data_IF_789276266404
#
_entry.id   IF_789276266404
#
_cell.length_a   1.000
_cell.length_b   1.000
_cell.length_c   1.000
_cell.angle_alpha   90.00
_cell.angle_beta   90.00
_cell.angle_gamma   90.00
#
_symmetry.space_group_name_H-M   'P 1'
#
loop_
_entity.id
_entity.type
_entity.pdbx_description
1 polymer ?
#
# COMPACT_ATOMS: atom_id res chain seq x y z
N UNK A 1 -40.33 32.06 38.17
CA UNK A 1 -39.20 32.49 37.26
C UNK A 1 -39.05 32.80 36.34
N UNK A 2 -39.12 33.39 35.02
CA UNK A 2 -39.05 33.10 33.88
C UNK A 2 -37.93 33.07 33.39
N UNK A 3 -37.93 31.51 33.12
CA UNK A 3 -36.41 30.94 32.82
C UNK A 3 -35.99 31.13 31.35
N UNK A 4 -35.20 32.23 31.30
CA UNK A 4 -34.83 32.54 29.89
C UNK A 4 -34.30 31.24 28.62
N UNK A 5 -35.14 31.60 27.92
CA UNK A 5 -35.45 30.66 26.60
C UNK A 5 -34.47 30.37 25.65
N UNK A 6 -33.19 29.62 25.72
CA UNK A 6 -32.41 29.41 24.33
C UNK A 6 -32.92 29.13 23.10
N UNK A 7 -32.33 30.26 22.29
CA UNK A 7 -32.38 30.15 20.18
C UNK A 7 -31.87 29.19 20.12
N UNK A 8 -32.39 28.19 19.19
CA UNK A 8 -31.46 26.71 18.53
C UNK A 8 -29.83 27.00 18.23
N UNK A 9 -29.59 28.38 18.32
CA UNK A 9 -28.09 28.39 17.62
C UNK A 9 -26.82 28.49 19.03
N UNK A 10 -27.94 28.75 19.95
CA UNK A 10 -27.34 29.33 21.76
C UNK A 10 -27.22 27.39 22.32
N UNK A 11 -28.45 26.68 21.77
CA UNK A 11 -28.01 25.11 22.25
C UNK A 11 -27.16 24.33 21.22
N UNK A 12 -27.11 24.62 20.33
CA UNK A 12 -26.29 24.00 19.10
C UNK A 12 -24.81 24.55 20.00
N UNK A 13 -24.08 25.86 20.34
CA UNK A 13 -23.04 26.00 20.48
C UNK A 13 -22.99 24.89 22.29
N UNK A 14 -23.98 25.47 23.04
CA UNK A 14 -23.70 24.81 24.22
C UNK A 14 -23.27 23.02 24.61
N UNK A 15 -24.20 22.42 23.38
CA UNK A 15 -24.23 20.99 23.53
C UNK A 15 -23.48 20.40 22.55
N UNK A 16 -22.50 20.91 21.32
CA UNK A 16 -21.69 20.70 20.56
C UNK A 16 -22.69 19.71 19.58
N UNK A 17 -23.82 20.02 19.49
CA UNK A 17 -24.55 19.49 17.96
C UNK A 17 -24.52 20.46 17.40
N UNK A 18 -24.47 20.44 15.86
CA UNK A 18 -24.44 20.88 14.90
C UNK A 18 -26.46 21.41 14.74
N UNK A 19 -26.42 23.05 14.45
CA UNK A 19 -28.55 22.69 14.60
C UNK A 19 -29.60 21.71 13.35
N UNK A 20 -28.49 21.18 12.20
CA UNK A 20 -29.17 20.76 11.66
C UNK A 20 -29.56 18.91 11.96
N UNK A 21 -28.69 19.01 13.07
CA UNK A 21 -28.84 17.64 13.73
C UNK A 21 -30.11 18.13 15.10
N UNK A 22 -30.12 19.20 15.79
CA UNK A 22 -30.49 19.44 16.58
C UNK A 22 -32.68 19.55 15.78
N UNK A 23 -32.53 20.30 14.98
CA UNK A 23 -33.76 20.04 14.34
C UNK A 23 -34.40 18.30 13.40
N UNK A 24 -33.55 18.03 13.44
CA UNK A 24 -33.30 16.19 13.14
C UNK A 24 -33.84 15.67 14.36
N UNK A 25 -33.42 16.12 15.59
CA UNK A 25 -33.73 15.20 16.93
C UNK A 25 -34.99 15.92 17.27
N UNK A 26 -35.24 17.06 16.75
CA UNK A 26 -36.90 17.15 17.06
C UNK A 26 -37.98 16.47 16.18
N UNK A 27 -37.20 16.66 15.00
CA UNK A 27 -38.18 15.58 14.07
C UNK A 27 -38.32 14.24 14.34
N UNK A 28 -37.39 13.45 15.10
CA UNK A 28 -37.03 12.41 15.26
C UNK A 28 -37.87 11.92 17.03
N UNK A 29 -38.50 13.17 17.44
CA UNK A 29 -38.89 12.82 18.77
C UNK A 29 -37.69 12.56 20.17
N UNK A 30 -36.84 12.94 19.84
CA UNK A 30 -35.34 12.62 20.82
C UNK A 30 -35.19 14.06 21.34
N UNK A 31 -35.24 15.08 20.91
CA UNK A 31 -35.31 16.26 21.58
C UNK A 31 -36.34 17.44 21.07
N UNK A 32 -37.24 17.38 21.23
CA UNK A 32 -38.21 18.30 21.39
C UNK A 32 -38.05 19.58 22.07
N UNK A 33 -38.30 20.61 21.17
CA UNK A 33 -37.94 21.96 21.13
C UNK A 33 -39.14 22.37 23.00
N UNK A 34 -38.86 23.40 23.66
CA UNK A 34 -39.56 23.42 24.74
C UNK A 34 -41.17 24.73 24.26
N UNK A 35 -40.45 25.34 23.20
CA UNK A 35 -41.55 26.18 21.99
C UNK A 35 -41.03 26.22 21.06
N UNK A 36 -42.22 26.14 19.63
CA UNK A 36 -41.91 27.03 18.52
C UNK A 36 -42.77 27.87 17.98
N UNK A 37 -41.90 28.76 18.02
CA UNK A 37 -42.76 30.34 17.71
C UNK A 37 -43.64 30.37 16.70
N UNK A 38 -44.36 30.41 16.81
CA UNK A 38 -45.88 30.36 15.68
C UNK A 38 -45.98 31.23 14.40
N UNK A 39 -45.55 32.18 14.56
CA UNK A 39 -45.58 33.08 13.80
C UNK A 39 -43.97 33.29 12.76
N UNK A 40 -42.69 32.60 13.89
CA UNK A 40 -41.82 32.75 12.94
C UNK A 40 -40.70 30.91 12.68
N UNK A 41 -41.52 30.16 13.41
CA UNK A 41 -40.89 28.94 13.43
C UNK A 41 -40.10 29.08 13.72
N UNK A 42 -39.44 29.82 15.09
CA UNK A 42 -38.08 29.44 15.66
C UNK A 42 -38.20 28.45 16.78
N UNK A 43 -37.20 27.83 17.04
CA UNK A 43 -36.96 27.02 18.03
C UNK A 43 -36.70 27.34 18.70
N UNK A 44 -36.98 26.96 20.44
CA UNK A 44 -36.37 27.64 22.15
C UNK A 44 -36.98 26.33 23.06
N UNK A 45 -35.52 26.57 23.25
CA UNK A 45 -35.30 25.27 24.45
C UNK A 45 -35.06 26.07 25.65
N UNK A 46 -35.35 24.62 26.74
CA UNK A 46 -35.05 25.60 28.15
C UNK A 46 -33.43 24.99 28.47
N UNK A 47 -33.03 25.92 29.52
CA UNK A 47 -31.71 25.51 30.05
C UNK A 47 -31.65 24.03 30.30
N UNK A 48 -32.74 23.37 30.59
CA UNK A 48 -32.64 21.88 31.20
C UNK A 48 -32.28 21.22 29.96
N UNK A 49 -33.03 21.04 28.75
CA UNK A 49 -32.41 20.36 27.43
C UNK A 49 -31.35 20.86 26.87
N UNK A 50 -30.54 21.73 27.51
CA UNK A 50 -28.89 21.82 27.36
C UNK A 50 -28.38 20.70 27.42
N UNK A 51 -28.86 20.00 28.88
CA UNK A 51 -28.01 18.73 29.64
C UNK A 51 -28.45 17.46 28.70
N UNK A 52 -29.46 17.36 28.28
CA UNK A 52 -30.24 16.69 27.48
C UNK A 52 -29.13 15.90 26.01
N UNK A 53 -29.38 17.40 25.14
CA UNK A 53 -28.46 17.72 23.86
C UNK A 53 -26.99 17.32 24.24
N UNK A 54 -26.64 17.43 25.12
CA UNK A 54 -25.09 16.75 25.89
C UNK A 54 -25.02 15.81 25.80
N UNK A 55 -25.92 15.08 26.40
CA UNK A 55 -25.68 13.44 26.47
C UNK A 55 -26.19 12.92 25.19
N UNK A 56 -27.44 13.31 24.05
CA UNK A 56 -27.81 12.59 23.12
C UNK A 56 -26.00 13.13 22.30
N UNK A 57 -25.14 13.95 22.48
CA UNK A 57 -24.23 14.25 21.74
C UNK A 57 -23.27 13.18 21.62
N UNK A 58 -22.77 12.64 23.30
CA UNK A 58 -21.96 11.78 23.61
C UNK A 58 -22.66 10.61 23.37
N UNK A 59 -23.60 10.20 23.40
CA UNK A 59 -24.05 8.34 22.75
C UNK A 59 -24.17 8.17 22.01
N UNK A 60 -24.04 9.28 20.98
CA UNK A 60 -23.99 9.51 19.00
C UNK A 60 -22.57 9.14 19.26
N UNK A 61 -21.70 9.54 20.02
CA UNK A 61 -19.81 9.85 19.11
C UNK A 61 -19.59 8.56 19.88
N UNK A 62 -20.52 7.90 20.66
CA UNK A 62 -20.06 6.45 20.97
C UNK A 62 -20.60 5.18 20.36
N UNK A 63 -21.50 5.54 19.29
CA UNK A 63 -22.08 4.38 18.55
C UNK A 63 -23.31 4.38 18.55
N UNK A 64 -24.14 4.97 20.24
CA UNK A 64 -25.66 4.47 20.23
C UNK A 64 -26.78 4.41 19.00
N UNK A 65 -27.41 3.20 18.67
CA UNK A 65 -28.50 3.97 18.26
C UNK A 65 -29.53 4.37 18.37
N UNK A 66 -29.75 5.23 17.51
CA UNK A 66 -30.66 6.73 17.48
C UNK A 66 -32.50 5.46 18.97
N UNK A 67 -32.38 4.61 18.24
CA UNK A 67 -34.15 3.86 18.84
C UNK A 67 -33.17 3.99 20.69
N UNK A 68 -32.46 3.40 20.43
CA UNK A 68 -31.89 3.16 22.11
C UNK A 68 -31.44 4.55 22.74
N UNK A 69 -31.48 5.40 22.36
CA UNK A 69 -31.13 6.98 22.91
C UNK A 69 -32.34 7.82 23.08
N UNK A 70 -33.51 7.42 22.23
CA UNK A 70 -34.69 7.87 22.67
C UNK A 70 -35.32 7.02 23.55
N UNK A 71 -35.21 5.06 23.81
CA UNK A 71 -35.80 4.61 25.18
C UNK A 71 -35.13 5.39 26.56
N UNK A 72 -33.74 5.70 26.22
CA UNK A 72 -33.08 6.12 27.70
C UNK A 72 -33.44 7.38 28.12
N UNK A 73 -33.66 8.44 26.94
CA UNK A 73 -33.96 9.60 27.29
C UNK A 73 -35.65 9.55 27.80
N UNK A 74 -37.20 8.68 27.07
CA UNK A 74 -38.13 8.84 27.91
C UNK A 74 -38.19 8.06 28.85
N UNK A 75 -37.44 7.09 29.48
CA UNK A 75 -36.94 6.60 31.02
C UNK A 75 -36.75 7.09 31.78
N UNK A 76 -36.18 8.81 31.08
CA UNK A 76 -36.02 10.20 32.12
C UNK A 76 -37.10 11.21 32.39
N UNK A 77 -37.86 10.93 31.75
CA UNK A 77 -38.36 11.75 31.91
C UNK A 77 -40.64 11.19 32.51
N UNK A 78 -39.93 10.33 33.17
CA UNK A 78 -41.35 9.93 34.17
C UNK A 78 -41.79 8.25 33.57
N UNK A 79 -40.95 7.75 32.71
CA UNK A 79 -40.71 6.44 32.60
C UNK A 79 -40.35 5.14 33.58
N UNK A 80 -39.49 3.90 33.13
CA UNK A 80 -38.74 3.46 34.67
C UNK A 80 -37.27 4.14 34.27
N UNK A 81 -36.96 4.14 35.56
CA UNK A 81 -35.87 4.93 35.83
C UNK A 81 -34.88 4.07 35.75
N UNK A 82 -34.88 2.94 35.63
CA UNK A 82 -33.78 1.65 35.80
C UNK A 82 -33.18 1.21 33.93
N UNK A 83 -34.20 1.47 33.32
CA UNK A 83 -34.34 1.71 32.07
C UNK A 83 -33.07 2.28 31.61
N UNK A 84 -32.78 3.69 31.44
CA UNK A 84 -32.01 4.44 30.63
C UNK A 84 -30.08 3.59 31.31
N UNK A 85 -30.38 3.34 32.33
CA UNK A 85 -28.73 2.87 33.07
C UNK A 85 -29.14 1.27 32.48
N UNK A 86 -29.39 0.65 32.32
CA UNK A 86 -29.84 -0.34 31.75
C UNK A 86 -28.95 -0.71 30.59
N UNK A 87 -30.07 0.28 29.26
CA UNK A 87 -29.03 0.63 27.97
C UNK A 87 -27.88 0.65 27.87
N UNK A 88 -27.25 2.01 28.74
CA UNK A 88 -26.21 2.45 29.12
C UNK A 88 -24.80 1.43 29.41
N UNK A 89 -25.18 0.42 30.13
CA UNK A 89 -24.54 -0.76 30.68
C UNK A 89 -24.64 -1.40 30.12
N UNK A 90 -25.50 -1.76 29.27
CA UNK A 90 -25.65 -2.71 27.81
C UNK A 90 -24.25 -2.03 26.90
N UNK A 91 -24.32 -0.88 26.78
CA UNK A 91 -23.74 -0.64 25.27
C UNK A 91 -22.18 -0.03 25.94
N UNK A 92 -22.11 -0.12 26.65
CA UNK A 92 -20.57 0.03 27.88
C UNK A 92 -19.99 -1.27 27.47
N UNK A 93 -20.75 -2.55 27.86
CA UNK A 93 -20.32 -3.75 28.04
C UNK A 93 -20.01 -4.22 26.69
N UNK A 94 -21.05 -3.73 25.44
CA UNK A 94 -20.41 -3.52 24.17
C UNK A 94 -19.45 -3.28 23.95
N UNK A 95 -19.28 -1.90 23.94
CA UNK A 95 -17.93 -1.50 23.68
C UNK A 95 -16.47 -1.97 24.13
N UNK A 96 -16.70 -2.37 25.29
CA UNK A 96 -15.84 -3.01 26.17
C UNK A 96 -14.99 -3.96 25.15
N UNK A 97 -16.14 -5.06 25.34
CA UNK A 97 -15.99 -6.46 24.14
C UNK A 97 -15.49 -6.09 22.75
N UNK A 98 -16.13 -4.79 22.56
CA UNK A 98 -15.50 -4.87 21.47
C UNK A 98 -13.58 -4.38 21.11
N UNK A 99 -13.78 -3.38 22.27
CA UNK A 99 -11.67 -2.82 22.40
C UNK A 99 -11.57 -4.18 22.82
N UNK A 100 -11.80 -5.39 23.64
CA UNK A 100 -11.14 -6.48 23.76
C UNK A 100 -10.70 -7.20 22.91
N UNK A 101 -11.81 -7.68 22.20
CA UNK A 101 -11.75 -8.63 20.18
C UNK A 101 -10.75 -7.34 19.70
N UNK A 102 -10.74 -6.57 19.52
CA UNK A 102 -9.82 -5.37 18.82
C UNK A 102 -8.35 -5.59 19.56
N UNK A 103 -8.21 -5.30 20.36
CA UNK A 103 -6.68 -6.04 21.39
C UNK A 103 -6.37 -6.97 21.30
N UNK A 104 -7.22 -8.31 21.39
CA UNK A 104 -6.88 -9.62 20.88
C UNK A 104 -6.50 -9.48 19.46
N UNK A 105 -7.12 -9.44 18.73
CA UNK A 105 -6.87 -9.71 17.19
C UNK A 105 -5.24 -8.55 16.44
N UNK A 106 -5.08 -7.14 17.40
CA UNK A 106 -4.16 -6.75 17.59
C UNK A 106 -3.19 -7.74 18.17
N UNK A 107 -3.11 -8.24 18.84
CA UNK A 107 -2.14 -8.92 19.67
C UNK A 107 -1.69 -10.30 19.16
N UNK A 108 -2.65 -10.72 17.84
CA UNK A 108 -3.06 -12.09 17.05
C UNK A 108 -1.60 -11.70 16.01
N UNK A 109 -2.16 -10.42 15.37
CA UNK A 109 -1.38 -9.50 14.42
C UNK A 109 0.25 -9.66 14.83
N UNK A 110 0.32 -8.78 15.76
CA UNK A 110 1.76 -8.65 16.30
C UNK A 110 2.47 -9.94 16.92
N UNK A 111 1.63 -10.79 17.16
CA UNK A 111 2.43 -12.06 17.10
C UNK A 111 3.06 -12.68 16.23
N UNK A 112 2.16 -12.75 15.14
CA UNK A 112 2.42 -12.88 13.94
C UNK A 112 3.00 -12.35 13.13
N UNK A 113 3.42 -11.09 13.07
CA UNK A 113 4.28 -10.26 12.41
C UNK A 113 6.04 -10.49 13.41
N UNK A 114 5.78 -10.97 14.33
CA UNK A 114 6.85 -10.87 15.51
C UNK A 114 7.29 -12.77 15.12
N UNK A 115 6.55 -13.29 15.38
CA UNK A 115 6.69 -14.69 14.44
C UNK A 115 6.90 -14.60 13.11
N UNK A 116 6.87 -13.93 12.28
CA UNK A 116 6.79 -13.68 10.74
C UNK A 116 8.98 -13.41 10.47
N UNK A 117 9.14 -12.54 12.59
CA UNK A 117 10.36 -11.77 12.61
C UNK A 117 10.87 -12.99 12.76
N UNK A 118 10.91 -13.76 13.64
CA UNK A 118 11.37 -14.57 14.30
C UNK A 118 11.39 -16.01 13.38
N UNK A 119 10.60 -16.09 13.01
CA UNK A 119 10.94 -17.35 11.58
C UNK A 119 11.66 -17.02 10.89
N UNK A 120 11.38 -15.44 10.06
CA UNK A 120 12.36 -14.81 9.35
C UNK A 120 13.81 -14.86 9.84
N UNK A 121 13.99 -14.66 11.19
CA UNK A 121 15.35 -15.27 11.61
C UNK A 121 15.90 -16.01 11.68
N UNK A 122 14.84 -17.29 12.16
CA UNK A 122 15.47 -18.59 12.32
C UNK A 122 15.35 -18.78 11.04
N UNK A 123 14.69 -18.94 9.84
CA UNK A 123 14.87 -19.42 8.39
C UNK A 123 16.04 -18.58 7.49
N UNK A 124 16.40 -16.99 8.14
CA UNK A 124 17.37 -17.08 7.92
C UNK A 124 18.85 -17.60 8.86
N UNK A 125 18.57 -17.54 9.90
CA UNK A 125 20.03 -17.95 11.07
C UNK A 125 19.87 -19.98 10.61
N UNK A 126 19.02 -20.56 10.11
CA UNK A 126 19.13 -21.77 9.19
C UNK A 126 20.00 -22.02 7.68
N UNK A 127 19.54 -20.60 7.55
CA UNK A 127 20.11 -20.29 5.96
C UNK A 127 21.51 -19.27 5.88
N UNK A 128 22.08 -18.93 7.61
CA UNK A 128 23.46 -18.34 7.88
C UNK A 128 23.98 -18.93 7.86
N UNK A 129 24.46 -19.77 6.50
CA UNK A 129 25.51 -20.08 5.68
C UNK A 129 26.19 -19.30 4.78
N UNK A 130 27.11 -18.35 5.37
CA UNK A 130 28.19 -17.58 4.73
C UNK A 130 27.78 -16.34 3.67
N UNK A 131 27.98 -15.15 4.41
CA UNK A 131 27.94 -13.91 4.42
C UNK A 131 29.22 -13.54 3.71
N UNK A 132 29.92 -14.58 2.96
CA UNK A 132 31.30 -13.92 2.66
C UNK A 132 31.77 -13.11 1.68
N UNK A 133 32.92 -12.35 1.57
CA UNK A 133 33.41 -11.42 0.53
C UNK A 133 33.10 -12.23 -0.60
N UNK A 134 32.16 -11.69 -1.96
CA UNK A 134 32.14 -12.04 -3.42
C UNK A 134 32.67 -11.36 -4.22
N UNK A 135 33.74 -11.85 -5.20
CA UNK A 135 34.08 -10.75 -6.01
C UNK A 135 33.73 -11.57 -7.42
N UNK A 136 32.63 -10.51 -8.13
CA UNK A 136 32.05 -11.27 -9.67
C UNK A 136 32.71 -10.36 -10.13
N UNK A 137 32.89 -10.98 -11.91
CA UNK A 137 33.26 -10.44 -12.92
C UNK A 137 32.66 -10.49 -13.75
N UNK A 138 31.68 -9.32 -14.25
CA UNK A 138 30.46 -9.07 -14.90
C UNK A 138 30.69 -8.01 -16.09
N UNK A 139 30.04 -8.97 -17.11
CA UNK A 139 29.74 -7.08 -18.42
C UNK A 139 29.40 -6.60 -17.83
N UNK A 140 29.89 -5.35 -18.40
CA UNK A 140 29.50 -3.89 -17.75
C UNK A 140 27.79 -3.42 -18.10
N UNK A 141 27.92 -3.85 -19.41
CA UNK A 141 26.27 -3.16 -19.92
C UNK A 141 25.09 -4.15 -19.53
N UNK A 142 25.72 -5.24 -19.15
CA UNK A 142 24.67 -6.32 -18.43
C UNK A 142 24.22 -5.98 -16.94
N UNK A 143 25.18 -5.41 -16.46
CA UNK A 143 24.72 -4.99 -15.12
C UNK A 143 24.12 -3.28 -15.07
N UNK A 144 24.69 -2.78 -16.04
CA UNK A 144 24.22 -1.48 -16.02
C UNK A 144 22.54 -1.64 -16.67
N UNK A 145 22.30 -2.47 -17.40
CA UNK A 145 20.73 -2.84 -17.81
C UNK A 145 19.99 -3.50 -16.95
N UNK A 146 20.76 -4.23 -15.90
CA UNK A 146 20.00 -4.69 -14.60
C UNK A 146 19.96 -3.45 -13.72
N UNK A 147 20.21 -2.35 -13.26
CA UNK A 147 20.10 -1.74 -12.35
C UNK A 147 19.48 -0.75 -13.34
N UNK A 148 18.75 -0.27 -14.30
CA UNK A 148 18.04 0.40 -15.02
C UNK A 148 16.80 -0.25 -14.86
N UNK A 149 17.32 -1.93 -14.95
CA UNK A 149 15.47 -2.45 -14.95
C UNK A 149 15.25 -2.43 -13.30
N UNK A 150 15.81 -2.32 -12.11
CA UNK A 150 15.07 -2.25 -10.81
C UNK A 150 15.35 -0.64 -10.30
N UNK A 151 16.14 -0.01 -10.83
CA UNK A 151 16.04 1.40 -9.99
C UNK A 151 15.08 2.05 -10.32
N UNK A 152 13.82 2.14 -10.71
CA UNK A 152 12.58 2.97 -10.74
C UNK A 152 11.67 2.09 -9.62
N UNK A 153 12.08 0.92 -8.82
CA UNK A 153 10.89 0.76 -7.92
C UNK A 153 11.96 0.80 -6.26
N UNK A 154 12.81 1.80 -6.22
CA UNK A 154 13.90 2.09 -5.38
C UNK A 154 12.04 2.92 -4.10
N UNK A 155 11.97 2.72 -3.06
CA UNK A 155 11.57 3.59 -2.73
C UNK A 155 11.78 4.43 -2.12
N UNK A 156 11.15 5.67 -1.34
CA UNK A 156 11.92 7.08 -0.87
C UNK A 156 11.18 7.19 0.28
N UNK A 157 10.34 6.51 0.89
CA UNK A 157 9.83 7.04 2.07
C UNK A 157 10.56 7.01 3.38
N UNK A 158 11.47 7.65 3.86
CA UNK A 158 12.26 7.99 4.94
C UNK A 158 11.65 7.27 6.31
N UNK A 159 10.51 6.67 6.17
CA UNK A 159 9.95 5.86 6.97
C UNK A 159 10.60 4.37 7.17
N UNK A 160 11.23 3.96 6.28
CA UNK A 160 11.05 2.53 5.69
C UNK A 160 12.53 2.74 4.98
N UNK A 161 13.82 2.52 5.58
CA UNK A 161 14.77 2.79 5.21
C UNK A 161 15.27 1.39 4.64
N UNK A 162 15.07 -0.27 5.07
CA UNK A 162 15.08 -0.78 4.32
C UNK A 162 14.38 -0.63 2.78
N UNK A 163 13.63 -0.08 2.35
CA UNK A 163 13.69 0.04 0.70
C UNK A 163 13.76 1.10 -0.11
N UNK A 164 15.50 1.88 1.06
CA UNK A 164 15.76 3.27 0.39
C UNK A 164 16.91 2.61 -0.41
N UNK A 165 17.20 1.77 -1.33
CA UNK A 165 18.26 1.14 -1.72
C UNK A 165 17.71 -0.13 -2.97
N UNK A 166 18.68 -1.47 -3.59
CA UNK A 166 18.70 -1.94 -4.17
C UNK A 166 19.31 -3.57 -3.43
N UNK A 167 18.74 -4.24 -3.15
CA UNK A 167 19.30 -5.54 -2.77
C UNK A 167 20.12 -6.30 -3.69
N UNK A 168 21.32 -6.16 -3.61
CA UNK A 168 22.28 -7.36 -4.26
C UNK A 168 22.19 -9.14 -3.90
N UNK A 169 21.59 -9.84 -4.05
CA UNK A 169 21.60 -11.11 -3.93
C UNK A 169 22.10 -11.70 -4.74
N UNK A 170 23.65 -12.67 -4.14
CA UNK A 170 24.12 -13.32 -4.70
C UNK A 170 23.70 -14.91 -5.12
N UNK A 171 22.84 -15.41 -5.70
CA UNK A 171 22.98 -17.38 -5.47
C UNK A 171 22.74 -17.84 -6.62
N UNK A 172 23.24 -19.38 -6.51
CA UNK A 172 23.08 -19.87 -7.41
C UNK A 172 23.46 -20.16 -9.05
N UNK A 173 25.03 -18.97 -9.22
CA UNK A 173 25.18 -18.43 -10.28
C UNK A 173 24.48 -17.69 -11.30
N UNK A 174 23.50 -16.64 -10.20
CA UNK A 174 23.06 -15.40 -10.70
C UNK A 174 22.81 -13.99 -9.64
N UNK A 175 23.37 -13.22 -10.07
CA UNK A 175 23.24 -11.85 -9.64
C UNK A 175 22.12 -11.25 -9.29
N UNK A 176 21.16 -11.20 -8.56
CA UNK A 176 19.58 -10.74 -8.71
C UNK A 176 19.75 -9.41 -7.86
N UNK A 177 19.33 -8.09 -8.48
CA UNK A 177 18.86 -6.85 -8.29
C UNK A 177 17.59 -6.62 -8.05
N UNK A 178 17.22 -6.00 -6.72
CA UNK A 178 15.60 -6.23 -6.38
C UNK A 178 15.76 -4.83 -5.99
N UNK A 179 14.38 -4.25 -5.79
CA UNK A 179 13.88 -2.88 -5.44
C UNK A 179 12.69 -2.78 -5.10
N UNK A 180 12.22 -2.39 -4.44
CA UNK A 180 10.68 -2.71 -4.01
C UNK A 180 10.26 -1.18 -2.99
N UNK A 181 8.78 -0.56 -3.29
CA UNK A 181 8.28 0.78 -2.55
C UNK A 181 6.95 0.29 -1.83
N UNK A 182 6.87 -0.87 -2.03
CA UNK A 182 5.55 -1.71 -1.05
C UNK A 182 4.64 -1.75 -2.30
N UNK A 183 4.40 -0.92 -3.05
CA UNK A 183 3.14 -0.44 -4.40
C UNK A 183 3.85 -1.86 -5.11
N UNK A 184 5.15 -1.62 -5.82
CA UNK A 184 5.31 -2.38 -6.67
C UNK A 184 6.74 -2.92 -6.37
N UNK A 185 7.41 -3.89 -7.13
CA UNK A 185 8.81 -4.67 -6.96
C UNK A 185 8.89 -5.14 -8.45
N UNK A 186 10.74 -4.78 -8.61
CA UNK A 186 11.55 -5.33 -9.86
C UNK A 186 12.65 -5.89 -9.33
N UNK A 187 12.46 -7.12 -10.52
CA UNK A 187 14.13 -7.53 -10.32
C UNK A 187 14.77 -8.23 -11.47
N UNK A 188 16.21 -8.31 -11.17
CA UNK A 188 16.69 -8.17 -12.21
C UNK A 188 18.10 -9.39 -12.46
N UNK A 189 18.71 -10.09 -13.01
CA UNK A 189 19.08 -10.75 -12.76
C UNK A 189 20.08 -11.27 -13.87
N UNK A 190 21.38 -11.03 -13.23
CA UNK A 190 22.68 -10.99 -13.88
C UNK A 190 23.50 -12.45 -13.85
N UNK A 191 23.40 -13.07 -15.14
CA UNK A 191 24.04 -14.87 -14.90
C UNK A 191 25.52 -14.24 -14.78
N UNK A 192 26.09 -15.42 -13.91
CA UNK A 192 27.53 -15.65 -13.58
C UNK A 192 28.33 -16.75 -14.04
N UNK A 193 29.37 -16.40 -14.51
CA UNK A 193 30.24 -18.03 -14.45
C UNK A 193 30.54 -18.25 -13.78
N UNK A 194 30.89 -18.37 -12.10
CA UNK A 194 31.21 -18.76 -11.32
C UNK A 194 29.81 -19.39 -10.57
N UNK A 195 29.95 -20.52 -10.16
CA UNK A 195 28.45 -21.33 -9.34
C UNK A 195 29.20 -21.75 -7.86
N UNK A 196 28.14 -20.96 -6.76
CA UNK A 196 28.52 -21.33 -5.39
C UNK A 196 28.74 -20.49 -4.58
N UNK A 197 28.56 -19.12 -5.20
CA UNK A 197 29.30 -18.33 -4.08
C UNK A 197 28.03 -17.35 -3.71
N UNK A 198 27.70 -17.13 -2.49
CA UNK A 198 26.46 -16.31 -1.66
C UNK A 198 27.43 -15.27 -0.61
N UNK A 199 25.86 -14.30 -1.31
CA UNK A 199 26.09 -12.94 -0.86
C UNK A 199 24.84 -12.12 -0.72
N UNK A 200 24.73 -11.12 0.00
CA UNK A 200 23.80 -10.72 -0.15
C UNK A 200 24.12 -9.21 0.72
N UNK A 201 23.50 -8.05 0.14
CA UNK A 201 23.96 -6.34 0.55
C UNK A 201 23.14 -5.76 -0.17
N UNK A 202 22.61 -4.83 0.92
CA UNK A 202 21.16 -3.54 0.58
C UNK A 202 22.19 -2.62 0.46
N UNK A 203 22.10 -2.34 -1.03
CA UNK A 203 23.11 -1.25 -1.63
C UNK A 203 21.99 0.11 -1.63
N UNK A 204 22.43 1.30 -1.53
CA UNK A 204 21.84 2.54 -1.11
C UNK A 204 22.25 2.95 -2.21
N UNK A 205 20.86 4.06 -2.70
CA UNK A 205 20.82 4.87 -4.18
C UNK A 205 21.50 5.62 -4.54
N UNK A 206 22.62 6.61 -4.03
CA UNK A 206 23.66 7.12 -4.48
C UNK A 206 24.64 6.43 -4.45
N UNK A 207 24.62 4.89 -4.10
CA UNK A 207 26.11 4.00 -4.57
C UNK A 207 25.45 3.24 -5.47
N UNK A 208 24.00 2.98 -5.93
CA UNK A 208 23.72 2.62 -7.57
C UNK A 208 24.05 3.33 -8.28
N UNK A 209 23.38 4.63 -7.67
CA UNK A 209 23.53 5.77 -9.17
C UNK A 209 25.25 6.16 -9.24
N UNK A 210 25.91 5.95 -8.52
CA UNK A 210 27.45 6.34 -8.95
C UNK A 210 27.81 4.92 -9.82
N UNK A 211 27.27 3.64 -9.00
CA UNK A 211 27.95 2.19 -10.01
C UNK A 211 27.20 2.44 -11.64
N UNK A 212 25.90 2.95 -11.69
CA UNK A 212 25.30 3.15 -12.68
C UNK A 212 25.97 3.88 -13.86
N UNK A 213 26.15 5.16 -13.16
CA UNK A 213 27.41 6.16 -14.37
C UNK A 213 28.51 5.74 -14.58
N UNK A 214 29.36 4.85 -13.49
CA UNK A 214 30.48 4.46 -14.00
C UNK A 214 30.83 2.89 -15.23
N UNK A 215 29.68 2.52 -15.65
CA UNK A 215 29.04 1.52 -16.47
C UNK A 215 28.87 2.27 -17.73
N UNK A 216 28.63 3.56 -18.01
CA UNK A 216 28.49 3.79 -19.14
C UNK A 216 29.77 4.07 -20.11
N UNK A 217 29.39 3.48 -21.28
CA UNK A 217 30.68 3.17 -22.11
C UNK A 217 31.46 2.17 -21.71
N UNK A 218 31.61 1.60 -21.02
CA UNK A 218 32.02 0.24 -20.47
C UNK A 218 31.92 -1.16 -21.03
N UNK A 219 33.24 -1.28 -21.94
CA UNK A 219 33.04 -2.22 -22.18
C UNK A 219 32.66 -3.68 -21.85
N UNK A 220 34.11 -3.85 -20.99
CA UNK A 220 34.26 -4.61 -19.83
C UNK A 220 35.98 -4.86 -19.09
N UNK A 221 36.14 -5.32 -18.11
CA UNK A 221 35.66 -5.92 -16.87
C UNK A 221 34.68 -4.97 -16.09
N UNK A 222 33.85 -5.20 -15.79
CA UNK A 222 33.28 -4.64 -14.55
C UNK A 222 33.48 -5.64 -13.65
N UNK A 223 34.41 -5.12 -12.03
CA UNK A 223 34.43 -5.97 -10.92
C UNK A 223 33.48 -5.91 -10.19
N UNK A 224 32.64 -6.77 -9.28
CA UNK A 224 32.03 -5.86 -8.26
C UNK A 224 32.28 -6.68 -7.16
N UNK A 225 32.70 -6.22 -6.07
CA UNK A 225 32.96 -6.68 -4.83
C UNK A 225 31.66 -6.64 -3.90
N UNK A 226 30.77 -7.77 -3.27
CA UNK A 226 29.90 -7.55 -2.16
C UNK A 226 30.65 -7.88 -1.04
N UNK A 227 30.82 -7.19 -0.06
CA UNK A 227 30.70 -8.10 1.23
C UNK A 227 29.42 -7.14 2.50
N UNK A 228 29.41 -7.99 3.25
CA UNK A 228 27.98 -7.65 3.87
C UNK A 228 28.39 -6.12 4.71
N UNK A 229 28.97 -5.73 4.94
CA UNK A 229 29.57 -4.25 4.99
C UNK A 229 29.63 -2.77 4.27
N UNK A 230 29.96 -2.86 2.95
CA UNK A 230 29.77 -2.45 1.61
C UNK A 230 30.19 -3.17 0.55
N UNK A 231 29.80 -2.73 -0.30
CA UNK A 231 29.89 -3.11 -1.88
C UNK A 231 30.57 -1.50 -2.89
N UNK A 232 31.16 -2.76 -3.28
CA UNK A 232 32.11 -1.77 -4.51
C UNK A 232 32.12 -2.36 -6.30
N UNK A 233 32.38 -1.21 -6.93
CA UNK A 233 32.13 -1.66 -8.26
C UNK A 233 33.62 -1.37 -8.52
N UNK A 234 34.57 -2.01 -9.45
CA UNK A 234 35.28 -1.16 -10.11
C UNK A 234 35.93 -1.31 -11.46
N UNK A 235 35.64 -0.68 -12.30
CA UNK A 235 35.67 -0.54 -14.20
C UNK A 235 37.10 0.39 -14.51
N UNK A 236 37.35 -0.43 -15.24
CA UNK A 236 39.10 0.61 -15.76
C UNK A 236 39.72 1.23 -14.82
N UNK A 237 40.17 0.99 -13.67
CA UNK A 237 40.90 1.38 -12.81
C UNK A 237 39.96 2.33 -11.72
N UNK A 238 38.46 2.91 -12.06
CA UNK A 238 37.37 3.88 -11.36
C UNK A 238 36.73 3.14 -10.56
N UNK A 239 36.37 3.83 -9.53
CA UNK A 239 35.76 2.64 -8.33
C UNK A 239 34.63 3.77 -7.76
N UNK A 240 33.35 2.91 -7.77
CA UNK A 240 32.42 3.34 -7.14
C UNK A 240 32.13 2.39 -5.75
N UNK A 241 31.85 2.83 -4.67
CA UNK A 241 32.09 2.18 -3.56
C UNK A 241 30.90 2.75 -2.34
N UNK A 242 30.23 2.29 -1.52
CA UNK A 242 29.95 2.93 0.28
C UNK A 242 28.80 1.50 0.82
N UNK A 243 29.27 2.37 2.42
CA UNK A 243 28.48 1.29 2.90
C UNK A 243 27.10 0.34 2.81
N UNK A 244 26.80 -0.83 3.15
CA UNK A 244 25.84 -1.53 2.97
C UNK A 244 24.91 -1.19 3.88
N UNK A 245 23.26 -0.45 3.79
CA UNK A 245 22.51 -0.59 4.48
C UNK A 245 22.80 -1.62 5.85
N UNK A 246 22.30 -1.36 6.67
CA UNK A 246 22.38 -2.49 8.03
C UNK A 246 20.97 -2.62 8.23
N UNK A 247 20.38 -2.91 7.34
CA UNK A 247 18.43 -3.53 7.38
C UNK A 247 17.89 -4.67 6.48
N UNK A 248 17.32 -5.13 7.10
CA UNK A 248 16.78 -6.40 6.91
C UNK A 248 15.81 -6.08 5.94
N UNK A 249 16.10 -6.57 4.49
CA UNK A 249 15.30 -6.58 3.35
C UNK A 249 13.87 -7.59 3.16
N UNK A 250 12.95 -6.92 3.19
CA UNK A 250 11.53 -8.03 2.87
C UNK A 250 12.06 -9.53 1.86
N UNK A 251 11.58 -10.35 1.95
CA UNK A 251 11.62 -11.68 1.94
C UNK A 251 11.08 -11.82 0.33
N UNK A 252 11.84 -11.20 -1.02
CA UNK A 252 11.28 -10.82 -2.00
C UNK A 252 10.08 -12.13 -2.94
N UNK A 253 10.94 -13.78 -2.37
CA UNK A 253 10.82 -14.64 -3.69
C UNK A 253 9.54 -15.24 -3.30
N UNK A 254 8.87 -15.28 -2.29
CA UNK A 254 7.80 -15.07 -2.20
C UNK A 254 6.61 -14.61 -3.44
N UNK A 255 6.90 -13.42 -3.53
CA UNK A 255 6.35 -12.57 -4.88
C UNK A 255 7.06 -13.28 -6.24
N UNK A 256 7.99 -13.53 -6.48
CA UNK A 256 8.94 -13.92 -7.70
C UNK A 256 7.72 -15.17 -8.44
N UNK A 257 7.05 -15.82 -7.75
CA UNK A 257 6.16 -16.99 -7.99
C UNK A 257 4.95 -16.46 -8.98
N UNK A 258 4.80 -15.41 -8.90
CA UNK A 258 3.56 -14.82 -9.77
C UNK A 258 2.26 -15.64 -8.82
N UNK A 259 1.23 -14.78 -9.65
CA UNK A 259 0.02 -15.12 -9.08
C UNK A 259 -1.32 -16.43 -10.08
N UNK A 260 -1.75 -17.03 -9.72
CA UNK A 260 -2.43 -17.89 -10.03
C UNK A 260 -3.60 -17.23 -11.28
N UNK A 261 -2.89 -16.25 -12.40
CA UNK A 261 -3.87 -15.63 -13.16
C UNK A 261 -3.72 -15.98 -15.19
N UNK A 262 -4.42 -15.10 -15.38
CA UNK A 262 -4.63 -15.47 -17.00
C UNK A 262 -3.38 -14.57 -17.34
N UNK A 263 -2.75 -15.51 -18.19
CA UNK A 263 -0.90 -15.04 -19.20
C UNK A 263 -1.78 -14.23 -20.43
N UNK A 264 -1.09 -13.11 -20.92
CA UNK A 264 -1.26 -12.56 -22.30
C UNK A 264 0.12 -12.45 -23.02
N UNK A 265 0.32 -12.11 -23.82
CA UNK A 265 1.54 -11.97 -24.89
C UNK A 265 1.03 -10.70 -25.00
N UNK A 266 1.78 -9.60 -25.40
CA UNK A 266 1.86 -7.97 -25.45
C UNK A 266 3.17 -7.63 -26.35
N UNK A 267 2.72 -6.76 -26.99
CA UNK A 267 3.76 -5.96 -27.75
C UNK A 267 4.14 -4.56 -26.96
N UNK A 268 5.05 -4.90 -26.41
CA UNK A 268 5.45 -3.93 -24.98
C UNK A 268 5.88 -2.34 -25.22
N UNK A 269 6.17 -2.22 -26.53
CA UNK A 269 6.30 -0.74 -27.44
C UNK A 269 4.69 -0.17 -27.28
N UNK A 270 3.93 -1.12 -28.03
CA UNK A 270 2.75 -0.82 -28.68
C UNK A 270 1.98 -0.41 -27.67
N UNK A 271 1.65 -1.41 -26.26
CA UNK A 271 0.77 -0.92 -25.00
C UNK A 271 1.50 0.33 -24.10
N UNK A 272 2.78 0.26 -24.28
CA UNK A 272 3.09 1.75 -24.10
C UNK A 272 2.72 3.04 -23.94
N UNK A 273 2.60 2.22 -25.68
CA UNK A 273 1.96 4.14 -26.58
C UNK A 273 0.16 4.04 -26.22
N UNK A 274 -0.04 2.72 -26.34
CA UNK A 274 -1.50 3.12 -25.50
C UNK A 274 -1.70 3.59 -24.44
N UNK A 275 -0.83 3.22 -23.15
CA UNK A 275 -0.94 3.33 -22.22
C UNK A 275 -1.17 5.12 -21.84
N UNK A 276 -0.07 5.20 -22.72
CA UNK A 276 0.50 6.83 -22.83
C UNK A 276 -0.63 7.53 -23.33
N UNK A 277 -1.22 7.98 -24.28
CA UNK A 277 -2.68 7.86 -25.07
C UNK A 277 -3.67 7.79 -24.26
N UNK A 278 -3.86 6.49 -23.80
CA UNK A 278 -5.11 6.34 -22.77
C UNK A 278 -5.75 6.64 -22.03
N UNK A 279 -6.96 6.89 -21.07
CA UNK A 279 -7.93 7.14 -20.51
C UNK A 279 -6.41 7.53 -18.92
N UNK A 280 -6.81 8.54 -18.32
CA UNK A 280 -6.45 8.37 -16.89
C UNK A 280 -7.54 8.91 -16.18
N UNK A 281 -7.93 8.15 -14.65
CA UNK A 281 -8.38 8.73 -13.60
C UNK A 281 -7.46 9.17 -12.89
N UNK A 282 -7.75 10.33 -11.98
CA UNK A 282 -7.25 10.68 -10.89
C UNK A 282 -7.77 9.97 -9.93
N UNK A 283 -6.89 9.61 -8.64
CA UNK A 283 -7.28 9.10 -7.65
C UNK A 283 -6.62 9.72 -6.54
N UNK A 284 -7.02 9.50 -5.12
CA UNK A 284 -6.18 10.50 -3.96
C UNK A 284 -5.68 8.96 -3.49
N UNK A 285 -4.72 9.22 -3.30
CA UNK A 285 -3.40 8.32 -2.65
C UNK A 285 -4.08 8.39 -1.04
N UNK A 286 -4.05 6.89 -0.18
CA UNK A 286 -3.92 7.38 1.19
C UNK A 286 -4.73 8.39 1.95
N UNK A 287 -4.25 8.74 2.83
CA UNK A 287 -4.68 9.88 4.39
C UNK A 287 -4.40 11.00 3.72
N UNK A 288 -2.85 11.07 3.00
CA UNK A 288 -2.44 12.48 2.39
C UNK A 288 -3.28 13.32 2.00
N UNK A 289 -3.67 12.46 0.90
CA UNK A 289 -5.08 13.16 -0.63
C UNK A 289 -4.12 13.32 -1.73
N UNK A 290 -2.57 13.16 -1.76
CA UNK A 290 -2.00 13.03 -3.05
C UNK A 290 -2.89 12.45 -3.76
N UNK A 291 -3.06 13.38 -5.05
CA UNK A 291 -3.73 12.90 -6.55
C UNK A 291 -2.81 12.00 -7.56
N UNK A 292 -2.67 10.66 -7.45
CA UNK A 292 -2.62 9.79 -8.39
C UNK A 292 -2.90 9.63 -9.43
N UNK A 293 -2.06 9.37 -11.01
CA UNK A 293 -2.91 9.30 -12.65
C UNK A 293 -2.79 7.44 -12.09
N UNK A 294 -4.14 7.77 -12.56
CA UNK A 294 -4.33 5.75 -12.41
C UNK A 294 -4.68 5.43 -14.08
N UNK A 295 -4.56 3.76 -14.69
CA UNK A 295 -4.86 3.28 -15.86
C UNK A 295 -5.71 2.28 -15.44
N UNK A 296 -6.38 2.38 -16.22
CA UNK A 296 -7.27 1.31 -15.96
C UNK A 296 -7.07 0.19 -17.60
N UNK A 297 -6.39 -1.47 -17.25
CA UNK A 297 -6.26 -2.47 -18.05
C UNK A 297 -7.53 -2.69 -18.28
N UNK A 298 -8.31 -3.57 -19.43
CA UNK A 298 -8.67 -4.44 -19.59
C UNK A 298 -8.09 -5.99 -20.69
N UNK A 299 -8.38 -6.90 -20.17
CA UNK A 299 -8.29 -8.26 -20.62
C UNK A 299 -9.55 -8.82 -21.08
N UNK A 300 -10.00 -8.35 -21.94
CA UNK A 300 -10.74 -8.80 -23.68
C UNK A 300 -11.24 -10.33 -23.48
N UNK A 301 -11.91 -10.22 -23.82
CA UNK A 301 -12.38 -12.06 -23.94
C UNK A 301 -11.65 -12.82 -25.01
N UNK A 302 -11.27 -11.65 -26.65
CA UNK A 302 -10.61 -12.33 -27.30
C UNK A 302 -9.00 -11.77 -26.73
N UNK A 303 -8.91 -11.96 -26.04
CA UNK A 303 -7.62 -11.92 -25.30
C UNK A 303 -6.40 -10.94 -25.60
N UNK A 304 -7.12 -9.57 -26.27
CA UNK A 304 -6.06 -8.23 -26.04
C UNK A 304 -5.97 -8.05 -24.93
N UNK A 305 -5.26 -6.80 -24.41
CA UNK A 305 -4.70 -6.20 -23.08
C UNK A 305 -4.78 -5.18 -23.80
N UNK A 306 -5.99 -4.07 -23.47
CA UNK A 306 -5.88 -2.95 -23.89
C UNK A 306 -5.98 -1.91 -22.84
N UNK A 307 -5.84 -0.67 -22.53
CA UNK A 307 -6.39 0.65 -21.70
C UNK A 307 -7.71 1.05 -22.14
N UNK A 308 -8.15 1.51 -20.90
CA UNK A 308 -9.68 1.97 -21.23
C UNK A 308 -10.36 0.61 -20.15
N UNK A 309 -11.56 1.11 -20.17
CA UNK A 309 -12.77 0.57 -19.29
C UNK A 309 -13.70 -0.06 -20.57
N UNK A 310 -13.28 -1.18 -21.08
CA UNK A 310 -14.29 -1.82 -21.90
C UNK A 310 -14.77 -3.59 -21.14
N UNK A 311 -15.59 -4.14 -21.54
CA UNK A 311 -15.94 -5.35 -21.45
C UNK A 311 -14.90 -6.13 -21.02
N UNK A 312 -14.52 -7.15 -19.90
CA UNK A 312 -13.23 -8.11 -19.86
C UNK A 312 -12.90 -8.06 -18.42
N UNK A 313 -11.70 -8.44 -18.06
CA UNK A 313 -11.21 -8.51 -17.19
C UNK A 313 -10.47 -7.28 -16.49
N UNK A 314 -10.79 -6.62 -15.33
CA UNK A 314 -10.08 -5.26 -15.59
C UNK A 314 -9.34 -4.98 -13.89
N UNK A 315 -8.58 -4.46 -14.20
CA UNK A 315 -7.54 -4.23 -13.62
C UNK A 315 -6.62 -2.55 -13.27
N UNK A 316 -6.47 -1.67 -11.93
CA UNK A 316 -6.74 -0.68 -12.10
C UNK A 316 -4.79 -0.25 -11.87
N UNK A 317 -3.98 0.41 -12.11
CA UNK A 317 -2.65 0.13 -11.38
C UNK A 317 -2.17 1.87 -11.39
N UNK A 318 -0.88 2.07 -11.16
CA UNK A 318 -0.88 3.27 -10.91
C UNK A 318 0.35 3.81 -12.47
N UNK A 319 -0.44 4.96 -12.94
CA UNK A 319 -0.15 4.63 -14.47
C UNK A 319 1.43 5.26 -14.40
N UNK A 320 2.43 5.84 -13.69
CA UNK A 320 3.72 6.44 -13.67
C UNK A 320 4.51 4.86 -13.55
N UNK A 321 3.97 4.27 -12.89
CA UNK A 321 4.35 2.72 -12.38
C UNK A 321 4.47 1.95 -13.39
N UNK A 322 3.01 1.49 -14.05
CA UNK A 322 2.71 0.93 -15.34
C UNK A 322 4.03 1.29 -16.53
N UNK A 323 4.13 2.83 -16.37
CA UNK A 323 5.09 3.53 -17.83
C UNK A 323 6.06 2.73 -17.69
N UNK A 324 6.73 3.01 -15.98
CA UNK A 324 8.27 2.66 -15.62
C UNK A 324 8.47 1.09 -15.86
N UNK A 325 7.68 0.10 -15.11
CA UNK A 325 7.87 -0.88 -15.57
C UNK A 325 7.98 -1.45 -16.99
N UNK A 326 7.01 -0.84 -18.51
CA UNK A 326 6.92 -1.35 -19.10
C UNK A 326 8.29 -0.82 -20.07
N UNK A 327 8.89 0.20 -19.57
CA UNK A 327 10.20 0.60 -20.19
C UNK A 327 11.08 -0.21 -19.41
N UNK A 328 11.16 -0.93 -19.01
CA UNK A 328 12.46 -1.50 -17.92
C UNK A 328 12.66 -3.21 -18.25
N UNK A 329 11.26 -3.15 -19.51
CA UNK A 329 11.63 -4.73 -19.58
C UNK A 329 12.59 -4.96 -20.78
N UNK A 330 13.10 -4.12 -21.56
CA UNK A 330 13.87 -4.16 -22.75
C UNK A 330 13.81 -5.53 -23.88
N UNK A 331 12.61 -5.31 -23.88
CA UNK A 331 11.72 -6.20 -25.04
C UNK A 331 10.76 -6.23 -25.77
N UNK A 332 11.04 -6.66 -27.10
CA UNK A 332 9.38 -5.97 -27.85
C UNK A 332 8.38 -6.62 -27.07
N UNK A 333 8.28 -7.91 -26.50
CA UNK A 333 7.27 -8.96 -26.21
C UNK A 333 7.59 -9.42 -24.60
N UNK A 334 6.71 -9.12 -24.18
CA UNK A 334 6.04 -9.04 -22.11
C UNK A 334 5.27 -10.22 -22.19
N UNK A 335 5.31 -10.99 -21.63
CA UNK A 335 4.04 -11.75 -20.67
C UNK A 335 3.41 -10.97 -20.06
N UNK A 336 2.33 -11.02 -19.62
CA UNK A 336 1.67 -10.04 -18.49
C UNK A 336 0.39 -11.08 -17.93
N UNK A 337 0.64 -11.29 -16.66
CA UNK A 337 -0.34 -11.97 -15.77
C UNK A 337 -1.12 -11.41 -14.64
N UNK A 338 -2.25 -11.58 -15.04
CA UNK A 338 -3.42 -10.77 -14.86
C UNK A 338 -4.88 -11.86 -13.99
N UNK A 339 -4.99 -11.53 -12.43
CA UNK A 339 -5.34 -12.66 -11.92
C UNK A 339 -6.68 -11.70 -11.10
N UNK A 340 -6.83 -11.00 -11.26
CA UNK A 340 -8.14 -10.46 -10.82
C UNK A 340 -7.75 -8.62 -10.14
N UNK A 341 -9.12 -8.33 -10.10
CA UNK A 341 -8.73 -6.47 -9.99
C UNK A 341 -8.03 -5.73 -8.11
N UNK A 342 -8.04 -7.00 -7.93
CA UNK A 342 -7.14 -7.00 -6.34
C UNK A 342 -5.62 -7.31 -6.33
N UNK A 343 -5.28 -8.54 -7.42
CA UNK A 343 -4.33 -9.10 -7.78
C UNK A 343 -3.21 -8.21 -8.04
N UNK A 344 -1.79 -8.64 -8.04
CA UNK A 344 -0.91 -7.80 -8.36
C UNK A 344 -0.52 -8.04 -10.02
N UNK A 345 -0.46 -7.46 -10.73
CA UNK A 345 -0.17 -7.53 -11.97
C UNK A 345 1.45 -7.47 -12.50
N UNK A 346 1.63 -8.23 -13.02
CA UNK A 346 2.85 -8.90 -13.22
C UNK A 346 3.19 -9.40 -15.10
N UNK A 347 4.44 -8.46 -14.91
CA UNK A 347 5.50 -8.28 -16.30
C UNK A 347 6.35 -9.03 -15.92
N UNK A 348 6.91 -10.25 -17.53
CA UNK A 348 7.99 -10.36 -17.39
C UNK A 348 8.17 -10.60 -19.25
N UNK A 349 9.67 -10.29 -19.17
CA UNK A 349 9.89 -10.86 -20.87
C UNK A 349 9.57 -11.54 -21.65
N UNK A 350 9.02 -12.16 -22.56
CA UNK A 350 8.53 -13.27 -23.73
C UNK A 350 9.38 -13.93 -23.68
N UNK A 351 9.85 -15.28 -23.05
CA UNK A 351 10.42 -16.25 -22.71
C UNK A 351 10.54 -17.49 -24.06
N UNK A 352 11.88 -16.86 -25.15
CA UNK A 352 12.18 -17.27 -26.44
C UNK A 352 12.69 -19.08 -26.57
N UNK A 353 11.86 -20.08 -25.95
CA UNK A 353 12.39 -21.11 -25.99
C UNK A 353 13.10 -21.92 -24.83
N UNK A 354 13.00 -22.98 -24.56
CA UNK A 354 13.74 -23.82 -23.57
C UNK A 354 15.16 -23.88 -24.00
N UNK A 355 16.17 -23.16 -22.69
CA UNK A 355 17.56 -23.60 -22.87
C UNK A 355 18.76 -22.15 -23.16
N UNK A 356 17.99 -21.06 -23.64
CA UNK A 356 18.96 -19.66 -23.46
C UNK A 356 18.90 -19.46 -22.10
N UNK A 357 20.28 -18.90 -21.31
CA UNK A 357 19.92 -18.59 -20.32
C UNK A 357 19.90 -16.62 -20.77
N UNK A 358 18.89 -16.13 -20.40
CA UNK A 358 18.14 -15.25 -20.51
C UNK A 358 18.37 -14.86 -18.98
N UNK A 359 18.89 -13.18 -18.50
CA UNK A 359 18.44 -12.59 -17.71
C UNK A 359 17.15 -12.70 -17.37
N UNK A 360 16.77 -13.16 -15.64
CA UNK A 360 15.62 -13.30 -15.07
C UNK A 360 15.20 -11.68 -15.10
N UNK A 361 14.49 -11.24 -15.58
CA UNK A 361 13.55 -9.37 -15.34
C UNK A 361 11.86 -9.98 -14.78
N UNK A 362 11.74 -9.01 -14.07
CA UNK A 362 10.30 -9.60 -13.91
C UNK A 362 9.75 -8.19 -13.03
N UNK A 363 8.76 -7.01 -13.44
CA UNK A 363 8.18 -6.43 -12.62
C UNK A 363 6.79 -6.55 -11.69
N UNK A 364 6.24 -6.17 -10.83
CA UNK A 364 5.65 -6.39 -10.50
C UNK A 364 4.85 -5.28 -9.53
N UNK A 365 3.32 -5.36 -10.07
CA UNK A 365 2.47 -3.84 -9.39
C UNK A 365 1.40 -4.35 -8.66
N UNK A 366 1.21 -3.35 -7.75
CA UNK A 366 -0.48 -3.53 -6.96
C UNK A 366 -1.12 -3.09 -7.42
N UNK A 367 -2.45 -3.66 -7.53
CA UNK A 367 -3.55 -2.61 -8.31
C UNK A 367 -4.03 -1.93 -7.08
N UNK A 368 -4.76 -1.07 -7.88
CA UNK A 368 -5.63 0.56 -7.07
C UNK A 368 -6.81 -0.03 -7.08
N UNK A 369 -7.47 -0.18 -5.69
CA UNK A 369 -8.66 -0.28 -5.57
C UNK A 369 -9.55 0.77 -5.97
N UNK A 370 -10.41 0.76 -6.87
CA UNK A 370 -11.83 2.07 -7.75
C UNK A 370 -12.87 1.05 -7.36
N UNK A 371 -13.63 2.26 -7.01
CA UNK A 371 -15.31 2.01 -6.99
C UNK A 371 -15.70 0.93 -8.16
N UNK A 372 -16.18 -0.08 -8.38
CA UNK A 372 -17.47 0.28 -9.67
C UNK A 372 -16.31 -1.18 -10.52
N UNK A 373 -15.09 -1.42 -10.48
CA UNK A 373 -14.52 -2.43 -11.01
C UNK A 373 -14.70 -3.85 -10.39
N UNK A 374 -15.38 -4.23 -9.25
CA UNK A 374 -15.70 -5.61 -9.56
C UNK A 374 -16.73 -6.08 -10.23
#
# INVERSE_FOLDING_TARGET
MESERLGIGEVARASGLPVSALRFYDGAGVLVPAVVDRGTGYRRYDREQVAEARLVAVLRRVGMPLADIRLALAGRAGGDPTLPVRLLAAHVRRLERGVAEARSELSRLRGTVEKNEHTGKKENAMTTSESRVVTLTLAGAELAAALDAVRFAVGHDPELPALAGVLFDVEDGTLRLVATDRYRLAVAGVPLSARGDRARALVATPVVDAMRALLTGAAWPARLTVRPVDVALEVGGRVASGPAVDETYPDYRRLVGGAAGRRVVVDAAALRAEVAAGPVREERRGTDGARRAVSVLTLTADGALRPGEGEGQRVAVDREFLTEALAALASDRAEVEIAGPSAPLTFRPESTGPGGGRAERMSLLMPVALEGLD
#
